data_IF_896295568784
#
_entry.id   IF_896295568784
#
_cell.length_a   1.000
_cell.length_b   1.000
_cell.length_c   1.000
_cell.angle_alpha   90.00
_cell.angle_beta   90.00
_cell.angle_gamma   90.00
#
_symmetry.space_group_name_H-M   'P 1'
#
loop_
_entity.id
_entity.type
_entity.pdbx_description
1 polymer ?
#
# COMPACT_ATOMS: atom_id res chain seq x y z
N UNK A 1 3.56 -14.61 -1.17
CA UNK A 1 3.00 -13.81 -0.18
C UNK A 1 2.99 -14.63 1.09
N UNK A 2 1.46 -15.21 1.21
CA UNK A 2 1.17 -16.02 2.16
C UNK A 2 1.60 -17.31 2.69
N UNK A 3 1.87 -17.82 1.33
CA UNK A 3 3.16 -19.33 1.94
C UNK A 3 4.53 -18.49 2.84
N UNK A 4 4.77 -17.66 2.42
CA UNK A 4 6.09 -17.09 3.40
C UNK A 4 5.62 -16.48 4.95
N UNK A 5 4.69 -16.03 5.09
CA UNK A 5 3.86 -15.44 6.14
C UNK A 5 3.95 -16.41 7.12
N UNK A 6 2.89 -17.75 6.75
CA UNK A 6 2.51 -18.74 7.37
C UNK A 6 3.22 -19.64 7.59
N UNK A 7 4.51 -19.92 6.98
CA UNK A 7 5.54 -20.78 6.79
C UNK A 7 6.20 -21.15 8.43
N UNK A 8 5.91 -21.79 8.89
CA UNK A 8 6.53 -22.25 10.43
C UNK A 8 7.62 -22.67 9.90
N UNK A 9 8.97 -22.16 10.76
CA UNK A 9 10.27 -21.96 10.56
C UNK A 9 10.65 -22.04 11.96
N UNK A 10 11.91 -23.41 12.13
CA UNK A 10 12.47 -23.70 13.54
C UNK A 10 13.44 -22.78 13.82
N UNK A 11 14.30 -22.45 12.97
CA UNK A 11 15.57 -22.03 13.19
C UNK A 11 15.66 -20.37 13.08
N UNK A 12 16.06 -19.54 13.84
CA UNK A 12 15.95 -18.43 14.09
C UNK A 12 16.33 -17.61 13.23
N UNK A 13 17.13 -17.43 12.94
CA UNK A 13 18.04 -17.31 11.33
C UNK A 13 17.16 -17.27 10.18
N UNK A 14 15.84 -18.20 10.20
CA UNK A 14 15.58 -18.39 9.03
C UNK A 14 13.95 -17.36 9.00
N UNK A 15 13.64 -17.19 10.34
CA UNK A 15 12.32 -16.08 10.76
C UNK A 15 12.89 -14.71 10.60
N UNK A 16 14.26 -14.66 10.85
CA UNK A 16 14.42 -13.10 10.81
C UNK A 16 14.65 -12.76 9.71
N UNK A 17 15.31 -13.68 8.60
CA UNK A 17 15.03 -13.32 7.45
C UNK A 17 14.37 -13.07 6.57
N UNK A 18 12.84 -14.20 6.90
CA UNK A 18 11.55 -14.30 6.52
C UNK A 18 10.87 -12.62 6.65
N UNK A 19 11.53 -12.28 8.28
CA UNK A 19 10.75 -11.16 8.44
C UNK A 19 11.36 -9.81 8.26
N UNK A 20 12.82 -9.87 8.00
CA UNK A 20 13.05 -8.43 7.39
C UNK A 20 12.58 -8.39 5.67
N UNK A 21 12.45 -9.96 5.02
CA UNK A 21 12.04 -9.96 3.83
C UNK A 21 10.50 -9.43 3.16
N UNK A 22 9.37 -9.90 4.48
CA UNK A 22 8.15 -9.36 4.86
C UNK A 22 8.39 -7.55 4.83
N UNK A 23 9.10 -7.30 6.38
CA UNK A 23 9.18 -6.08 6.24
C UNK A 23 9.39 -5.11 5.39
N UNK A 24 10.48 -5.38 4.35
CA UNK A 24 10.77 -4.97 2.89
C UNK A 24 9.48 -5.12 1.96
N UNK A 25 8.71 -6.01 1.50
CA UNK A 25 7.69 -5.91 1.13
C UNK A 25 7.05 -5.06 1.30
N UNK A 26 6.30 -4.49 2.62
CA UNK A 26 5.80 -3.94 3.45
C UNK A 26 5.27 -2.11 3.51
N UNK A 27 6.67 -2.54 3.39
CA UNK A 27 7.36 -0.74 3.28
C UNK A 27 8.23 -0.41 2.31
N UNK A 28 8.70 -1.16 0.97
CA UNK A 28 9.42 -1.13 -0.14
C UNK A 28 11.06 -0.15 0.46
N UNK A 29 11.17 -0.38 1.18
CA UNK A 29 12.71 -0.05 1.48
C UNK A 29 13.52 -1.06 0.97
N UNK A 30 14.88 -1.09 0.44
CA UNK A 30 15.74 -1.29 -0.20
C UNK A 30 16.19 -2.16 1.20
N UNK A 31 17.55 -3.23 0.99
CA UNK A 31 17.96 -3.73 2.00
C UNK A 31 19.03 -2.71 2.98
N UNK A 32 19.84 -2.30 2.09
CA UNK A 32 20.67 -0.87 2.76
C UNK A 32 19.92 0.02 3.84
N UNK A 33 18.47 0.17 3.45
CA UNK A 33 18.19 1.11 4.14
C UNK A 33 17.69 0.57 5.31
N UNK A 34 16.57 -0.70 5.19
CA UNK A 34 16.51 -1.50 6.39
C UNK A 34 17.32 -1.65 7.56
N UNK A 35 18.69 -1.62 6.78
CA UNK A 35 20.01 -1.85 7.92
C UNK A 35 20.43 -0.50 8.35
N UNK A 36 19.75 0.25 7.98
CA UNK A 36 20.39 1.59 8.65
C UNK A 36 19.21 2.71 9.23
N UNK A 37 17.79 1.75 9.03
CA UNK A 37 16.31 2.21 9.47
C UNK A 37 16.54 2.46 11.70
N UNK A 38 16.50 3.85 12.10
CA UNK A 38 16.62 4.05 13.53
C UNK A 38 15.36 4.22 13.94
N UNK A 39 15.01 4.49 15.39
CA UNK A 39 14.05 4.87 16.11
C UNK A 39 13.48 6.02 15.66
N UNK A 40 14.59 7.30 15.36
CA UNK A 40 14.73 8.42 14.92
C UNK A 40 14.16 8.82 13.39
N UNK A 41 13.58 7.32 12.71
CA UNK A 41 13.68 7.78 10.92
C UNK A 41 11.77 7.22 11.35
N UNK A 42 10.97 6.76 12.64
CA UNK A 42 10.07 6.45 13.23
C UNK A 42 9.20 7.95 13.92
N UNK A 43 7.98 8.21 12.95
CA UNK A 43 7.39 9.22 13.40
C UNK A 43 5.82 9.17 13.15
N UNK A 44 5.17 10.20 13.95
CA UNK A 44 3.65 10.22 14.34
C UNK A 44 3.55 11.34 12.69
N UNK A 45 2.06 10.77 11.71
CA UNK A 45 1.93 11.00 10.85
C UNK A 45 0.60 12.34 10.70
N UNK A 46 0.02 12.74 9.78
CA UNK A 46 -0.91 13.75 10.26
C UNK A 46 -2.33 13.17 9.96
N UNK A 47 -2.18 11.29 10.05
CA UNK A 47 -3.24 10.61 9.99
C UNK A 47 -3.30 10.10 11.87
N UNK A 48 -2.27 10.31 11.89
CA UNK A 48 -2.22 9.96 13.34
C UNK A 48 -1.64 8.54 13.78
N UNK A 49 -0.66 7.93 12.63
CA UNK A 49 -0.29 6.79 12.63
C UNK A 49 0.96 6.68 12.64
N UNK A 50 1.72 5.50 12.46
CA UNK A 50 3.63 5.80 12.42
C UNK A 50 3.41 5.33 10.94
N UNK A 51 4.57 6.50 10.91
CA UNK A 51 4.93 6.86 9.44
C UNK A 51 7.12 6.48 9.40
N UNK A 52 7.37 5.27 8.24
CA UNK A 52 8.60 6.16 7.91
C UNK A 52 9.02 6.75 7.64
N UNK A 53 9.94 8.25 7.48
CA UNK A 53 10.44 8.83 6.88
C UNK A 53 11.89 8.93 7.42
N UNK A 54 12.57 8.33 6.30
CA UNK A 54 14.01 8.46 6.16
C UNK A 54 14.85 8.56 4.86
N UNK A 55 15.82 8.98 4.01
CA UNK A 55 16.56 9.66 3.27
C UNK A 55 17.46 8.41 2.91
N UNK A 56 16.50 8.06 1.63
CA UNK A 56 16.92 6.95 0.57
C UNK A 56 18.46 7.18 0.22
N UNK A 57 19.20 5.71 1.04
CA UNK A 57 21.11 5.81 1.07
C UNK A 57 21.15 6.10 -0.61
N UNK A 58 20.73 5.34 -1.92
CA UNK A 58 21.42 6.04 -3.12
C UNK A 58 20.84 6.77 -3.62
N UNK A 59 19.62 7.57 -3.48
CA UNK A 59 19.23 8.52 -4.26
C UNK A 59 19.62 9.87 -3.30
N UNK A 60 19.58 9.61 -2.01
CA UNK A 60 19.42 10.39 -1.09
C UNK A 60 18.25 11.28 -0.91
N UNK A 61 16.81 11.41 -1.29
CA UNK A 61 15.65 11.72 -1.97
C UNK A 61 15.05 10.90 -0.07
N UNK A 62 14.18 11.71 0.20
CA UNK A 62 13.36 11.03 1.35
C UNK A 62 12.13 10.53 0.83
N UNK A 63 11.98 9.06 1.69
CA UNK A 63 11.01 8.22 1.46
C UNK A 63 10.30 8.41 2.43
N UNK A 64 8.52 8.55 2.59
CA UNK A 64 7.28 8.46 3.80
C UNK A 64 6.58 7.78 3.31
N UNK A 65 6.70 6.85 4.46
CA UNK A 65 5.98 5.50 4.01
C UNK A 65 5.04 5.17 5.16
N UNK A 66 3.54 5.03 5.17
CA UNK A 66 2.92 4.95 5.90
C UNK A 66 3.44 3.42 6.54
N UNK A 67 3.23 2.97 8.04
CA UNK A 67 3.25 1.76 8.20
C UNK A 67 2.65 1.04 8.49
N UNK A 68 2.26 -0.24 7.27
CA UNK A 68 1.32 -1.43 7.49
C UNK A 68 1.48 -1.91 8.86
N UNK A 69 -0.02 -2.84 8.89
CA UNK A 69 0.24 -3.76 10.21
C UNK A 69 1.19 -5.00 10.41
N UNK A 70 1.47 -5.35 9.30
CA UNK A 70 2.34 -6.97 8.88
C UNK A 70 4.10 -6.15 9.18
N UNK A 71 3.81 -4.89 9.34
CA UNK A 71 5.19 -4.32 9.41
C UNK A 71 5.44 -4.04 10.47
N UNK A 72 4.46 -3.12 11.09
CA UNK A 72 4.23 -2.85 12.86
C UNK A 72 4.38 -4.18 13.66
N UNK A 73 3.84 -5.23 13.40
CA UNK A 73 4.47 -6.24 13.96
C UNK A 73 5.41 -7.06 14.22
N UNK A 74 5.94 -6.72 12.81
CA UNK A 74 7.65 -6.87 12.73
C UNK A 74 8.47 -6.71 13.78
N UNK A 75 8.46 -5.17 13.67
CA UNK A 75 8.51 -4.50 14.74
C UNK A 75 8.93 -4.39 16.22
N UNK A 76 7.36 -4.71 16.25
CA UNK A 76 7.22 -5.42 17.79
C UNK A 76 7.75 -6.44 18.47
N UNK A 77 7.87 -7.26 17.21
CA UNK A 77 8.24 -8.90 17.37
C UNK A 77 9.73 -8.55 17.83
N UNK A 78 10.32 -8.03 17.15
CA UNK A 78 12.17 -7.49 17.71
C UNK A 78 12.69 -5.98 18.83
N UNK A 79 11.41 -5.95 18.80
CA UNK A 79 11.89 -4.39 19.68
C UNK A 79 12.56 -5.02 21.40
N UNK A 80 13.07 -6.08 21.71
CA UNK A 80 13.41 -6.55 22.57
C UNK A 80 14.83 -7.25 22.08
N UNK A 81 14.95 -7.50 21.14
CA UNK A 81 16.07 -8.35 20.21
C UNK A 81 17.55 -7.56 21.04
N UNK A 82 18.46 -8.54 21.43
CA UNK A 82 19.60 -7.44 21.78
C UNK A 82 20.38 -6.96 21.39
N UNK A 83 20.52 -6.93 19.36
CA UNK A 83 21.06 -6.22 18.83
C UNK A 83 20.12 -4.87 19.05
N UNK A 84 18.69 -4.96 19.00
CA UNK A 84 17.98 -3.80 18.78
C UNK A 84 17.84 -3.17 20.18
N UNK A 85 17.83 -3.29 21.37
CA UNK A 85 18.23 -2.63 22.68
C UNK A 85 19.51 -2.29 22.87
N UNK A 86 20.50 -2.59 21.90
CA UNK A 86 21.82 -2.31 22.36
C UNK A 86 22.22 -1.20 21.03
N UNK A 87 21.76 -1.15 20.55
CA UNK A 87 21.60 0.14 19.30
C UNK A 87 20.57 1.20 19.10
N UNK A 88 20.49 2.08 17.82
CA UNK A 88 20.02 3.18 17.82
C UNK A 88 18.80 2.04 16.34
N UNK A 89 18.88 1.37 16.09
CA UNK A 89 18.22 0.29 15.05
C UNK A 89 17.32 -0.21 15.19
N UNK A 90 16.15 -0.48 14.74
CA UNK A 90 15.08 -0.83 15.03
C UNK A 90 14.99 -2.58 14.80
N UNK A 91 15.50 -3.24 13.99
CA UNK A 91 15.47 -4.29 13.44
C UNK A 91 17.07 -5.25 13.59
N UNK A 92 17.36 -6.55 13.79
CA UNK A 92 18.05 -7.17 13.54
C UNK A 92 18.27 -7.32 12.11
N UNK A 93 19.52 -6.96 11.68
CA UNK A 93 20.03 -7.14 9.97
C UNK A 93 21.12 -7.99 9.99
N UNK A 94 20.90 -9.07 9.19
CA UNK A 94 21.91 -9.97 9.32
C UNK A 94 22.37 -9.56 7.42
N UNK A 95 23.62 -9.69 7.04
CA UNK A 95 24.60 -8.97 5.86
C UNK A 95 23.82 -9.71 4.71
N UNK A 96 23.93 -8.91 3.77
CA UNK A 96 23.19 -8.63 2.59
C UNK A 96 23.15 -10.04 1.68
N UNK A 97 24.64 -10.72 1.72
CA UNK A 97 24.81 -12.22 1.28
C UNK A 97 24.13 -13.20 1.83
N UNK A 98 24.15 -13.13 3.39
CA UNK A 98 23.49 -14.03 4.43
C UNK A 98 22.34 -14.64 4.39
N UNK A 99 21.43 -13.40 4.16
CA UNK A 99 20.08 -12.57 3.51
C UNK A 99 19.67 -13.33 2.56
N UNK A 100 20.20 -13.33 1.66
CA UNK A 100 20.24 -13.68 0.00
C UNK A 100 20.37 -15.44 0.45
N UNK A 101 21.62 -16.33 0.59
CA UNK A 101 21.46 -17.20 0.81
C UNK A 101 20.61 -17.42 1.74
N UNK A 102 20.46 -17.70 2.65
CA UNK A 102 18.73 -18.16 3.37
C UNK A 102 17.30 -17.74 3.05
N UNK A 103 17.18 -16.68 1.93
CA UNK A 103 16.41 -16.44 1.31
C UNK A 103 15.44 -17.66 0.40
N UNK A 104 16.47 -18.02 -0.23
CA UNK A 104 17.03 -19.56 -1.27
C UNK A 104 16.29 -20.03 -0.09
N UNK A 105 17.15 -20.44 0.89
CA UNK A 105 16.44 -21.70 1.15
C UNK A 105 15.02 -21.84 1.61
N UNK A 106 14.81 -20.89 2.47
CA UNK A 106 13.19 -20.21 2.33
C UNK A 106 12.19 -20.34 1.17
N UNK A 107 12.79 -20.34 0.37
CA UNK A 107 12.03 -20.10 -1.30
C UNK A 107 11.79 -22.09 -1.39
N UNK A 108 12.80 -22.59 -0.98
CA UNK A 108 12.85 -23.86 -1.47
C UNK A 108 11.48 -24.50 -0.29
N UNK A 109 11.64 -24.34 1.24
CA UNK A 109 11.14 -25.03 2.06
C UNK A 109 9.67 -24.56 1.91
N UNK A 110 9.53 -23.21 1.25
CA UNK A 110 8.01 -22.67 0.69
C UNK A 110 7.37 -23.25 -0.85
N UNK A 111 8.40 -23.73 -1.30
CA UNK A 111 7.91 -24.39 -2.46
C UNK A 111 7.69 -23.63 -4.05
N UNK A 112 8.75 -22.14 -3.79
CA UNK A 112 8.89 -20.77 -4.49
C UNK A 112 9.81 -20.93 -5.60
N UNK A 113 9.20 -21.02 -6.78
CA UNK A 113 9.87 -21.31 -7.76
C UNK A 113 10.88 -20.05 -8.32
N UNK A 114 9.81 -18.81 -7.84
CA UNK A 114 10.60 -17.41 -8.04
C UNK A 114 11.99 -17.43 -7.31
N UNK A 115 13.16 -16.96 -7.29
CA UNK A 115 14.32 -16.48 -6.66
C UNK A 115 13.82 -15.53 -5.68
N UNK A 116 13.72 -15.27 -4.83
CA UNK A 116 13.58 -14.83 -3.49
C UNK A 116 14.82 -14.00 -3.09
N UNK A 117 15.36 -12.58 -3.42
CA UNK A 117 16.19 -11.84 -3.18
C UNK A 117 15.41 -10.44 -2.47
N UNK A 118 16.65 -9.56 -1.63
CA UNK A 118 16.01 -7.92 -1.43
C UNK A 118 15.50 -7.42 -1.88
N UNK A 119 16.28 -7.54 -3.23
CA UNK A 119 15.63 -6.35 -4.17
C UNK A 119 14.09 -7.14 -4.37
N UNK A 120 14.00 -8.67 -4.60
CA UNK A 120 12.45 -8.29 -5.18
C UNK A 120 10.81 -8.32 -4.19
N UNK A 121 11.70 -8.05 -2.85
CA UNK A 121 10.76 -7.50 -2.00
C UNK A 121 10.43 -6.50 -1.91
N UNK A 122 11.32 -5.39 -2.23
CA UNK A 122 11.17 -3.80 -2.73
C UNK A 122 9.93 -3.99 -4.12
N UNK A 123 10.48 -4.55 -5.35
CA UNK A 123 9.29 -4.64 -6.32
C UNK A 123 7.96 -5.16 -5.44
N UNK A 124 7.90 -6.46 -4.98
CA UNK A 124 6.85 -6.67 -4.45
C UNK A 124 6.07 -5.80 -3.52
N UNK A 125 6.57 -5.02 -2.90
CA UNK A 125 6.22 -3.56 -2.25
C UNK A 125 5.09 -3.01 -3.48
N UNK A 126 5.98 -2.41 -4.41
CA UNK A 126 5.83 -1.32 -5.74
C UNK A 126 4.52 -2.15 -6.16
N UNK A 127 4.48 -3.33 -6.81
CA UNK A 127 3.48 -3.86 -7.28
C UNK A 127 2.25 -4.45 -6.68
N UNK A 128 2.64 -5.59 -5.65
CA UNK A 128 1.54 -6.55 -5.21
C UNK A 128 0.69 -5.72 -4.02
N UNK A 129 1.92 -5.12 -3.38
CA UNK A 129 1.02 -4.64 -1.99
C UNK A 129 0.36 -3.00 -2.49
N UNK A 130 0.87 -2.09 -3.13
CA UNK A 130 0.14 -0.90 -3.80
C UNK A 130 -0.43 -0.75 -4.89
N UNK A 131 0.34 -0.66 -6.18
CA UNK A 131 -0.09 -0.57 -7.46
C UNK A 131 -1.42 -1.31 -7.73
N UNK A 132 -1.17 -2.69 -7.25
CA UNK A 132 -2.30 -3.84 -7.43
C UNK A 132 -3.57 -3.35 -6.74
N UNK A 133 -3.31 -2.90 -5.48
CA UNK A 133 -4.29 -2.57 -4.48
C UNK A 133 -4.90 -0.83 -4.79
N UNK A 134 -4.61 -0.78 -5.81
CA UNK A 134 -4.97 0.99 -6.20
C UNK A 134 -4.11 2.43 -5.99
N UNK A 135 -3.25 1.76 -5.17
CA UNK A 135 -2.47 3.08 -4.96
C UNK A 135 -1.52 3.92 -6.08
N UNK A 136 -2.08 5.30 -6.09
CA UNK A 136 -1.04 6.11 -7.36
C UNK A 136 0.21 5.42 -7.70
N UNK A 137 0.89 5.58 -9.09
CA UNK A 137 2.17 5.20 -9.15
C UNK A 137 3.00 6.85 -8.72
N UNK A 138 2.56 7.92 -8.46
CA UNK A 138 3.57 9.21 -7.76
C UNK A 138 2.94 8.84 -6.40
N UNK A 139 2.50 8.62 -5.69
CA UNK A 139 2.45 7.80 -4.07
C UNK A 139 3.51 6.59 -3.93
N UNK A 140 3.72 5.83 -5.33
CA UNK A 140 4.31 4.30 -4.80
C UNK A 140 5.74 4.75 -5.12
N UNK A 141 5.68 6.12 -6.03
CA UNK A 141 7.39 6.58 -6.74
C UNK A 141 8.29 7.34 -5.30
N UNK A 142 7.23 8.02 -4.77
CA UNK A 142 7.41 8.85 -3.28
C UNK A 142 7.80 8.25 -2.68
N UNK A 143 6.89 6.80 -2.37
CA UNK A 143 7.11 6.08 -0.88
C UNK A 143 8.55 5.20 -1.54
N UNK A 144 8.77 4.88 -2.48
CA UNK A 144 10.12 4.54 -3.02
C UNK A 144 11.47 5.17 -3.12
N UNK A 145 11.00 6.44 -2.67
CA UNK A 145 12.65 7.39 -2.98
C UNK A 145 12.74 7.68 -4.42
N UNK A 146 11.79 7.35 -5.28
CA UNK A 146 12.43 7.31 -6.42
C UNK A 146 12.64 9.04 -7.26
N UNK A 147 14.16 9.33 -7.87
CA UNK A 147 13.86 10.92 -8.54
C UNK A 147 13.14 11.14 -9.76
N UNK A 148 12.68 9.73 -10.66
CA UNK A 148 12.15 10.35 -11.62
C UNK A 148 10.69 9.00 -11.30
N UNK A 149 9.99 9.13 -12.35
CA UNK A 149 9.21 8.69 -12.23
C UNK A 149 8.89 7.28 -13.34
N UNK A 150 9.76 7.57 -14.04
CA UNK A 150 10.53 6.68 -15.53
C UNK A 150 11.06 5.55 -14.75
N UNK A 151 11.56 5.30 -13.80
CA UNK A 151 12.06 4.40 -12.54
C UNK A 151 10.94 3.39 -12.29
N UNK A 152 9.49 4.16 -12.00
CA UNK A 152 8.32 3.29 -11.52
C UNK A 152 7.57 2.80 -12.54
N UNK A 153 7.71 3.51 -13.60
CA UNK A 153 7.37 3.64 -15.20
C UNK A 153 7.51 1.86 -15.13
N UNK A 154 8.69 1.49 -14.83
CA UNK A 154 8.56 -0.12 -15.75
C UNK A 154 7.63 -1.16 -15.29
N UNK A 155 6.66 -0.50 -14.58
CA UNK A 155 5.55 -1.33 -13.97
C UNK A 155 4.32 -1.44 -14.75
N UNK A 156 4.52 -0.68 -16.44
CA UNK A 156 3.94 -0.07 -16.78
C UNK A 156 2.20 -0.95 -17.44
N UNK A 157 2.53 -2.47 -17.66
CA UNK A 157 1.42 -3.53 -17.88
C UNK A 157 0.72 -3.36 -16.37
N UNK A 158 0.99 -3.21 -15.45
CA UNK A 158 0.00 -3.09 -14.23
C UNK A 158 -0.54 -1.13 -14.34
N UNK A 159 0.27 -0.52 -14.32
CA UNK A 159 -0.16 0.91 -14.49
C UNK A 159 -1.36 0.60 -15.71
N UNK A 160 -1.58 0.28 -16.87
CA UNK A 160 -2.01 0.22 -17.84
C UNK A 160 -3.57 -0.50 -17.80
N UNK A 161 -3.68 -1.72 -16.70
CA UNK A 161 -4.64 -2.60 -16.28
C UNK A 161 -5.29 -1.54 -15.22
N UNK A 162 -4.48 -0.86 -14.35
CA UNK A 162 -4.92 -0.32 -13.57
C UNK A 162 -5.66 1.20 -14.38
N UNK A 163 -5.23 2.05 -15.09
CA UNK A 163 -5.84 2.86 -15.76
C UNK A 163 -7.57 2.41 -16.66
N UNK A 164 -7.57 1.36 -16.99
CA UNK A 164 -8.69 0.50 -17.40
C UNK A 164 -9.40 0.41 -16.47
N UNK A 165 -9.53 -0.16 -15.11
CA UNK A 165 -9.63 -0.33 -13.88
C UNK A 165 -10.75 1.08 -13.23
N UNK A 166 -9.89 1.93 -13.75
CA UNK A 166 -10.18 4.12 -13.14
C UNK A 166 -11.31 4.28 -13.99
N UNK A 167 -10.81 4.11 -15.26
CA UNK A 167 -11.96 4.72 -15.92
C UNK A 167 -13.37 3.47 -16.36
N UNK A 168 -13.15 2.78 -15.85
CA UNK A 168 -14.52 2.05 -15.76
C UNK A 168 -15.33 2.32 -14.66
N UNK A 169 -14.38 2.20 -13.39
CA UNK A 169 -15.33 2.95 -11.95
C UNK A 169 -16.17 4.36 -12.57
N UNK A 170 -15.10 5.46 -12.85
CA UNK A 170 -15.35 6.44 -13.05
C UNK A 170 -16.57 6.36 -13.83
N UNK A 171 -16.64 5.90 -15.34
CA UNK A 171 -17.61 5.44 -16.02
C UNK A 171 -18.73 5.17 -15.42
N UNK A 172 -19.04 4.30 -14.29
CA UNK A 172 -19.96 3.68 -13.57
C UNK A 172 -20.64 4.73 -12.72
N UNK A 173 -19.30 5.70 -11.87
CA UNK A 173 -20.10 6.68 -11.27
C UNK A 173 -20.70 8.03 -12.01
N UNK A 174 -20.19 8.35 -13.26
CA UNK A 174 -20.49 9.57 -14.00
C UNK A 174 -22.22 9.13 -14.27
N UNK A 175 -22.56 7.56 -14.96
CA UNK A 175 -23.59 7.22 -15.16
C UNK A 175 -25.02 7.02 -14.31
N UNK A 176 -24.17 6.48 -12.66
CA UNK A 176 -25.15 6.73 -11.64
C UNK A 176 -25.25 7.97 -11.50
N UNK A 177 -24.53 8.71 -11.64
CA UNK A 177 -25.16 10.46 -11.15
C UNK A 177 -26.48 10.73 -12.37
N UNK A 178 -26.01 10.08 -13.72
CA UNK A 178 -27.30 10.88 -14.43
C UNK A 178 -28.29 9.92 -14.36
N UNK A 179 -28.25 9.30 -13.95
CA UNK A 179 -29.31 8.31 -13.13
C UNK A 179 -30.24 9.26 -11.96
N UNK A 180 -29.25 9.43 -10.80
CA UNK A 180 -29.61 10.26 -9.96
C UNK A 180 -30.26 11.60 -9.96
N UNK A 181 -29.60 12.39 -11.29
CA UNK A 181 -29.98 13.74 -11.68
C UNK A 181 -31.78 13.40 -12.90
N UNK A 182 -31.70 12.38 -13.16
CA UNK A 182 -33.48 12.40 -14.29
C UNK A 182 -34.28 12.15 -13.32
N UNK A 183 -34.10 11.15 -12.25
CA UNK A 183 -35.29 10.85 -11.22
C UNK A 183 -35.25 11.82 -10.55
N UNK A 184 -34.28 12.54 -9.99
CA UNK A 184 -34.80 14.14 -9.14
C UNK A 184 -35.47 15.11 -10.01
N UNK A 185 -35.16 15.28 -11.55
CA UNK A 185 -36.00 15.99 -12.20
C UNK A 185 -37.50 15.76 -12.43
N UNK A 186 -37.65 14.09 -13.18
CA UNK A 186 -39.07 13.66 -12.53
C UNK A 186 -39.78 13.69 -11.37
N UNK A 187 -39.43 13.69 -10.24
CA UNK A 187 -39.88 13.47 -9.00
C UNK A 187 -40.69 15.04 -8.74
N UNK A 188 -39.55 16.18 -9.41
CA UNK A 188 -39.86 17.37 -8.75
C UNK A 188 -41.01 17.75 -10.21
N UNK A 189 -41.05 17.62 -11.48
CA UNK A 189 -42.02 17.57 -11.95
C UNK A 189 -43.24 16.98 -11.55
N UNK A 190 -43.72 15.82 -11.07
CA UNK A 190 -44.00 15.19 -10.78
C UNK A 190 -44.91 16.45 -9.31
N UNK A 191 -44.63 16.28 -8.52
CA UNK A 191 -45.00 17.31 -7.19
C UNK A 191 -45.08 18.48 -7.86
N UNK A 192 -45.02 19.42 -8.56
CA UNK A 192 -45.52 20.12 -8.98
C UNK A 192 -46.70 20.35 -10.00
N UNK A 193 -46.52 19.52 -10.97
CA UNK A 193 -47.94 19.17 -11.40
C UNK A 193 -49.51 18.84 -10.69
N UNK A 194 -48.78 17.93 -9.37
CA UNK A 194 -49.89 17.61 -8.38
C UNK A 194 -50.28 18.84 -7.32
N UNK A 195 -49.37 19.70 -7.20
CA UNK A 195 -49.37 21.20 -6.81
C UNK A 195 -50.58 21.92 -7.64
N UNK A 196 -49.97 22.12 -8.98
CA UNK A 196 -51.09 22.78 -9.57
C UNK A 196 -52.35 22.33 -10.14
N UNK A 197 -52.65 20.45 -9.89
CA UNK A 197 -53.88 19.90 -10.25
C UNK A 197 -54.81 20.47 -8.38
N UNK A 198 -54.20 20.70 -7.46
CA UNK A 198 -54.45 21.00 -6.39
C UNK A 198 -55.40 22.52 -6.59
N UNK A 199 -54.83 23.13 -6.58
CA UNK A 199 -54.56 24.81 -6.70
C UNK A 199 -55.63 25.21 -8.08
N UNK A 200 -55.89 24.21 -8.97
CA UNK A 200 -57.28 24.11 -10.02
C UNK A 200 -58.95 24.00 -9.52
N UNK A 201 -58.69 22.69 -8.20
CA UNK A 201 -59.94 22.60 -7.56
C UNK A 201 -60.20 23.57 -7.04
N UNK A 202 -59.54 24.40 -6.08
CA UNK A 202 -60.14 25.09 -5.14
C UNK A 202 -60.97 26.03 -5.94
N UNK A 203 -60.77 26.58 -6.67
CA UNK A 203 -61.35 27.99 -7.43
C UNK A 203 -62.60 27.54 -8.13
N UNK A 204 -62.91 26.47 -8.21
CA UNK A 204 -64.44 25.81 -9.02
C UNK A 204 -65.01 25.12 -7.81
N UNK A 205 -65.65 25.47 -6.51
CA UNK A 205 -66.44 25.44 -5.62
C UNK A 205 -67.64 27.00 -5.74
N UNK A 206 -68.50 26.84 -6.35
CA UNK A 206 -69.81 27.58 -6.19
C UNK A 206 -70.09 27.83 -4.99
N UNK A 207 -70.96 28.51 -4.46
CA UNK A 207 -71.57 29.19 -3.72
C UNK A 207 -72.40 27.65 -3.11
#
# INVERSE_FOLDING_TARGET
MQKLIDKELHLDRLKLVRDMFIFSCFTGLAYSDVKKLSNSDITIGIDGEKWIRTKRTKTKTLSSIPILPVAEEILDRYKNHPEVKNSDFILPVLSNQKSNAFLKEIALMCDIKKPLTTHVARHTFATTITLTNGVPIESVSKMLGHKDLRTTQHYAKIVDRKISEDMQNLKAKLEAKKISNKSNLKNKNSKNLYRLSKLKITVLKPQ
#
